data_IF_568751496483
#
_entry.id   IF_568751496483
#
_cell.length_a   1.000
_cell.length_b   1.000
_cell.length_c   1.000
_cell.angle_alpha   90.00
_cell.angle_beta   90.00
_cell.angle_gamma   90.00
#
_symmetry.space_group_name_H-M   'P 1'
#
loop_
_entity.id
_entity.type
_entity.pdbx_description
1 polymer ?
#
# COMPACT_ATOMS: atom_id res chain seq x y z
N UNK A 1 18.96 32.55 -19.91
CA UNK A 1 18.19 31.14 -20.95
C UNK A 1 19.76 30.07 -21.51
N UNK A 2 20.49 29.11 -20.97
CA UNK A 2 21.62 28.95 -21.86
C UNK A 2 21.02 28.19 -22.86
N UNK A 3 21.71 28.62 -24.16
CA UNK A 3 21.31 28.10 -25.60
C UNK A 3 21.69 26.40 -25.84
N UNK A 4 20.02 25.83 -25.90
CA UNK A 4 20.27 24.51 -26.04
C UNK A 4 21.55 23.76 -26.89
N UNK A 5 22.38 22.77 -26.44
CA UNK A 5 23.54 22.38 -27.15
C UNK A 5 23.14 21.60 -28.33
N UNK A 6 23.61 22.04 -29.56
CA UNK A 6 23.38 21.53 -31.18
C UNK A 6 23.58 19.96 -30.58
N UNK A 7 23.08 18.80 -31.58
CA UNK A 7 23.38 17.25 -31.54
C UNK A 7 24.87 16.67 -32.05
N UNK A 8 25.99 17.89 -32.45
CA UNK A 8 27.26 17.77 -32.69
C UNK A 8 27.44 17.73 -31.06
N UNK A 9 27.47 18.72 -30.16
CA UNK A 9 27.74 18.66 -29.09
C UNK A 9 27.08 18.00 -28.08
N UNK A 10 25.86 17.25 -28.43
CA UNK A 10 25.65 16.13 -27.70
C UNK A 10 26.23 15.04 -27.78
N UNK A 11 26.51 14.79 -29.04
CA UNK A 11 27.45 13.69 -29.42
C UNK A 11 29.19 13.94 -28.77
N UNK A 12 29.41 14.82 -28.53
CA UNK A 12 30.68 15.42 -27.98
C UNK A 12 30.36 15.31 -26.66
N UNK A 13 29.57 15.72 -25.65
CA UNK A 13 29.06 15.25 -24.69
C UNK A 13 28.94 14.01 -23.99
N UNK A 14 28.47 13.59 -25.05
CA UNK A 14 27.84 11.89 -24.62
C UNK A 14 29.47 11.37 -25.15
N UNK A 15 30.03 11.35 -25.76
CA UNK A 15 31.24 10.41 -26.05
C UNK A 15 32.75 11.16 -24.94
N UNK A 16 32.24 11.98 -24.72
CA UNK A 16 33.47 12.79 -23.72
C UNK A 16 32.81 12.45 -22.20
N UNK A 17 31.86 12.49 -21.93
CA UNK A 17 31.08 12.70 -20.54
C UNK A 17 31.64 13.94 -19.85
N UNK A 18 32.45 14.97 -20.59
CA UNK A 18 32.22 16.72 -20.53
C UNK A 18 31.76 17.90 -21.28
N UNK A 19 31.40 18.24 -20.31
CA UNK A 19 30.79 19.89 -20.90
C UNK A 19 32.14 20.39 -21.03
N UNK A 20 32.49 20.90 -21.86
CA UNK A 20 33.86 21.70 -21.90
C UNK A 20 33.18 22.55 -23.02
N UNK A 21 33.18 24.15 -22.38
CA UNK A 21 33.48 25.89 -22.59
C UNK A 21 34.79 25.24 -23.11
N UNK A 22 35.39 26.03 -24.16
CA UNK A 22 36.96 26.61 -24.32
C UNK A 22 37.49 27.69 -23.36
N UNK A 23 38.64 26.68 -22.44
CA UNK A 23 39.23 27.66 -21.35
C UNK A 23 38.54 26.91 -19.87
N UNK A 24 37.60 26.08 -19.49
CA UNK A 24 37.43 25.93 -18.26
C UNK A 24 37.07 24.25 -17.62
N UNK A 25 37.23 24.24 -16.47
CA UNK A 25 37.52 22.89 -15.79
C UNK A 25 36.46 22.55 -16.25
N UNK A 26 36.23 20.87 -16.61
CA UNK A 26 35.19 20.37 -17.10
C UNK A 26 34.69 20.05 -15.74
N UNK A 27 32.83 20.06 -16.62
CA UNK A 27 31.64 19.97 -15.44
C UNK A 27 31.20 18.86 -15.65
N UNK A 28 30.85 17.91 -14.79
CA UNK A 28 30.08 16.25 -14.50
C UNK A 28 28.91 16.34 -13.75
N UNK A 29 27.97 15.82 -14.32
CA UNK A 29 26.99 15.46 -14.26
C UNK A 29 26.86 15.17 -13.16
N UNK A 30 25.83 15.56 -11.56
CA UNK A 30 25.73 14.94 -10.51
C UNK A 30 24.55 13.99 -10.50
N UNK A 31 24.88 12.54 -10.15
CA UNK A 31 24.26 11.34 -10.19
C UNK A 31 22.95 11.03 -9.91
N UNK A 32 22.49 11.91 -8.73
CA UNK A 32 21.11 11.66 -8.51
C UNK A 32 20.49 12.92 -8.49
N UNK A 33 20.95 14.17 -8.70
CA UNK A 33 20.21 15.78 -9.26
C UNK A 33 20.42 16.31 -9.98
N UNK A 34 21.18 16.04 -11.49
CA UNK A 34 21.61 16.58 -12.19
C UNK A 34 22.45 17.76 -12.50
N UNK A 35 22.93 18.00 -11.00
CA UNK A 35 22.83 19.52 -10.83
C UNK A 35 24.87 19.23 -11.98
N UNK A 36 25.25 20.44 -12.73
CA UNK A 36 26.51 20.38 -12.96
C UNK A 36 27.33 20.45 -11.93
N UNK A 37 28.81 19.68 -11.05
CA UNK A 37 29.60 19.50 -10.16
C UNK A 37 31.00 19.94 -11.25
N UNK A 38 32.07 20.86 -11.09
CA UNK A 38 33.50 20.98 -11.32
C UNK A 38 33.67 19.52 -10.99
N UNK A 39 34.74 18.46 -11.53
CA UNK A 39 35.29 17.56 -11.83
C UNK A 39 36.37 17.54 -10.35
N UNK A 40 36.41 18.49 -10.20
CA UNK A 40 38.22 18.70 -9.11
C UNK A 40 37.01 18.45 -7.54
N UNK A 41 35.89 18.06 -7.63
CA UNK A 41 35.27 18.30 -6.23
C UNK A 41 34.46 17.46 -5.50
N UNK A 42 35.03 15.80 -6.51
CA UNK A 42 35.18 14.53 -5.41
C UNK A 42 35.23 13.31 -6.46
N UNK A 43 34.92 12.33 -5.96
CA UNK A 43 35.09 10.95 -6.63
C UNK A 43 34.49 11.05 -8.12
N UNK A 44 34.75 10.36 -8.86
CA UNK A 44 33.50 10.22 -10.69
C UNK A 44 33.67 8.83 -9.94
N UNK A 45 32.22 8.53 -10.86
CA UNK A 45 31.76 6.81 -11.56
C UNK A 45 31.85 7.11 -12.66
N UNK A 46 31.53 5.98 -13.45
CA UNK A 46 31.25 5.76 -14.87
C UNK A 46 30.00 4.74 -14.34
N UNK A 47 29.40 5.65 -15.21
CA UNK A 47 27.65 4.54 -15.72
C UNK A 47 27.39 4.55 -17.12
N UNK A 48 27.71 3.31 -17.37
CA UNK A 48 27.35 2.48 -18.56
C UNK A 48 25.60 3.15 -19.13
N UNK A 49 25.69 3.61 -19.88
CA UNK A 49 24.72 4.07 -20.83
C UNK A 49 24.17 3.20 -22.20
N UNK A 50 23.16 2.66 -22.50
CA UNK A 50 22.77 2.11 -23.61
C UNK A 50 22.15 3.18 -24.08
N UNK A 51 23.08 3.34 -25.66
CA UNK A 51 22.61 4.42 -26.14
C UNK A 51 21.59 3.88 -27.14
N UNK A 52 20.45 3.65 -27.70
CA UNK A 52 19.11 3.49 -28.43
C UNK A 52 19.77 4.30 -29.29
N UNK A 53 19.93 4.68 -31.05
CA UNK A 53 20.30 5.28 -32.07
C UNK A 53 18.21 5.79 -32.36
N UNK A 54 17.70 6.37 -31.79
CA UNK A 54 16.10 7.34 -32.53
C UNK A 54 16.54 7.24 -33.57
N UNK A 55 16.78 6.76 -35.14
CA UNK A 55 16.99 7.26 -35.98
C UNK A 55 15.68 8.29 -36.70
N UNK A 56 16.46 9.57 -36.47
CA UNK A 56 16.04 10.62 -37.60
C UNK A 56 16.13 10.45 -39.06
N UNK A 57 15.52 10.38 -40.02
CA UNK A 57 14.24 10.83 -39.65
C UNK A 57 13.24 9.77 -39.40
N UNK A 58 11.79 10.47 -39.07
CA UNK A 58 10.80 9.73 -38.74
C UNK A 58 10.24 9.27 -40.08
N UNK A 59 10.18 7.74 -40.06
CA UNK A 59 9.12 7.43 -41.74
C UNK A 59 7.94 6.96 -41.53
N UNK A 60 7.01 7.81 -41.55
CA UNK A 60 5.59 8.19 -41.13
C UNK A 60 5.18 8.39 -40.03
N UNK A 61 5.61 9.39 -39.33
CA UNK A 61 5.64 10.21 -37.74
C UNK A 61 5.75 8.88 -36.87
N UNK A 62 6.06 7.78 -36.84
CA UNK A 62 6.88 7.05 -35.92
C UNK A 62 8.00 6.61 -35.47
N UNK A 63 8.46 6.57 -34.40
CA UNK A 63 9.88 6.70 -33.90
C UNK A 63 10.05 4.72 -34.36
N UNK A 64 11.37 4.69 -35.24
CA UNK A 64 11.58 3.48 -35.65
C UNK A 64 12.76 3.33 -34.83
N UNK A 65 13.26 2.15 -34.15
CA UNK A 65 14.23 1.56 -33.69
C UNK A 65 15.23 0.94 -34.61
N UNK A 66 16.23 1.58 -34.45
CA UNK A 66 17.16 0.74 -35.22
C UNK A 66 18.18 -0.09 -34.45
N UNK A 67 17.42 -0.95 -34.09
CA UNK A 67 18.20 -2.53 -33.30
C UNK A 67 19.85 -2.60 -33.76
N UNK A 68 20.24 -2.68 -34.92
CA UNK A 68 21.67 -2.82 -35.04
C UNK A 68 22.61 -2.54 -34.59
N UNK A 69 23.08 -1.33 -34.32
CA UNK A 69 24.26 -0.72 -33.36
C UNK A 69 23.94 -0.02 -31.94
N UNK A 70 23.55 -1.03 -31.43
CA UNK A 70 23.65 -1.19 -29.70
C UNK A 70 24.96 -0.60 -29.15
N UNK A 71 25.14 0.28 -29.04
CA UNK A 71 27.16 0.91 -28.43
C UNK A 71 26.77 1.14 -26.99
N UNK A 72 27.57 0.35 -25.83
CA UNK A 72 27.03 0.75 -24.64
C UNK A 72 28.14 2.14 -24.84
N UNK A 73 27.70 3.43 -23.74
CA UNK A 73 28.37 4.67 -23.69
C UNK A 73 28.80 4.61 -21.98
N UNK A 74 29.85 5.33 -21.71
CA UNK A 74 30.16 5.10 -20.65
C UNK A 74 29.96 6.67 -20.38
N UNK A 75 29.11 7.29 -19.37
CA UNK A 75 29.07 8.54 -18.66
C UNK A 75 29.57 8.64 -17.67
N UNK A 76 30.81 9.85 -17.35
CA UNK A 76 31.29 9.93 -16.52
C UNK A 76 30.36 11.03 -15.52
N UNK A 77 29.69 10.43 -14.07
CA UNK A 77 29.09 10.80 -13.33
C UNK A 77 29.91 11.20 -11.98
N UNK A 78 29.26 12.59 -11.34
CA UNK A 78 29.92 12.97 -9.51
C UNK A 78 28.83 13.23 -8.95
N UNK A 79 29.25 13.36 -7.80
CA UNK A 79 27.78 13.67 -6.62
C UNK A 79 28.14 15.02 -6.20
N UNK A 80 27.42 16.04 -6.32
CA UNK A 80 27.25 17.43 -6.08
C UNK A 80 27.28 17.66 -3.99
N UNK A 81 27.77 18.31 -3.71
CA UNK A 81 28.02 18.43 -1.90
C UNK A 81 26.79 18.06 -1.43
N UNK A 82 25.94 18.48 -1.92
CA UNK A 82 24.40 18.48 -1.07
C UNK A 82 23.74 16.69 -0.92
N UNK A 83 24.29 16.09 -2.05
CA UNK A 83 24.25 15.14 -2.31
C UNK A 83 24.91 13.96 -2.07
N UNK A 84 26.31 14.33 -2.08
CA UNK A 84 27.13 13.73 -0.66
C UNK A 84 26.62 13.44 0.51
N UNK A 85 26.35 14.39 1.00
CA UNK A 85 25.73 15.31 2.89
C UNK A 85 24.69 14.33 2.79
N UNK A 86 23.61 13.63 1.81
CA UNK A 86 22.63 12.73 1.64
C UNK A 86 23.30 11.34 2.00
N UNK A 87 23.70 11.22 1.10
CA UNK A 87 24.98 10.07 0.95
C UNK A 87 25.12 9.31 2.30
N UNK A 88 26.10 10.32 3.13
CA UNK A 88 26.55 10.04 4.43
C UNK A 88 25.32 9.66 5.46
N UNK A 89 24.41 10.61 5.30
CA UNK A 89 22.92 10.07 5.63
C UNK A 89 22.08 8.73 5.75
N UNK A 90 22.06 8.21 4.35
CA UNK A 90 21.74 7.17 4.26
C UNK A 90 22.77 6.51 5.11
N UNK A 91 23.91 6.24 4.97
CA UNK A 91 24.64 5.66 5.55
C UNK A 91 24.38 5.25 7.45
N UNK A 92 24.43 6.40 7.76
CA UNK A 92 24.29 6.37 8.99
C UNK A 92 23.32 5.89 9.62
N UNK A 93 22.05 5.82 8.56
CA UNK A 93 20.69 5.08 8.80
C UNK A 93 20.86 3.59 8.53
N UNK A 94 21.72 3.09 8.10
CA UNK A 94 21.78 1.73 7.70
C UNK A 94 22.70 1.05 9.14
N UNK A 95 23.39 2.09 9.90
CA UNK A 95 24.27 2.02 11.04
C UNK A 95 22.73 1.90 12.46
N UNK A 96 21.99 3.14 12.28
CA UNK A 96 21.06 3.41 13.29
C UNK A 96 19.85 2.14 13.29
N UNK A 97 19.45 1.45 11.90
CA UNK A 97 18.61 0.82 11.86
C UNK A 97 18.76 -0.52 11.53
N UNK A 98 19.85 -1.37 11.60
CA UNK A 98 20.24 -2.13 11.49
C UNK A 98 19.45 -3.29 11.25
N UNK A 99 18.64 -3.85 11.92
CA UNK A 99 17.48 -5.14 11.90
C UNK A 99 16.84 -4.39 10.55
N UNK A 100 16.27 -2.91 10.09
CA UNK A 100 15.74 -3.09 8.64
C UNK A 100 16.75 -3.16 7.60
N UNK A 101 17.95 -2.13 7.65
CA UNK A 101 19.34 -3.13 6.79
C UNK A 101 19.41 -4.10 6.43
N UNK A 102 19.19 -4.98 7.51
CA UNK A 102 19.11 -6.54 7.20
C UNK A 102 18.15 -7.08 6.27
N UNK A 103 17.30 -6.44 6.14
CA UNK A 103 16.05 -6.79 5.42
C UNK A 103 16.29 -6.44 3.81
N UNK A 104 17.37 -5.47 3.27
CA UNK A 104 17.36 -5.25 2.12
C UNK A 104 18.52 -5.55 1.61
N UNK A 105 19.57 -6.80 2.51
CA UNK A 105 20.64 -7.76 1.86
C UNK A 105 22.01 -7.02 2.26
N UNK A 106 22.53 -6.59 1.39
CA UNK A 106 24.13 -6.13 1.75
C UNK A 106 23.86 -4.71 2.45
N UNK A 107 25.03 -4.22 2.60
CA UNK A 107 25.59 -3.09 3.80
C UNK A 107 24.80 -2.03 2.59
N UNK A 108 25.95 -2.02 1.26
CA UNK A 108 25.66 -1.02 -0.34
C UNK A 108 24.30 -0.82 -0.73
N UNK A 109 23.54 -1.79 -0.83
CA UNK A 109 22.38 -1.40 -1.41
C UNK A 109 21.62 -0.92 -0.27
N UNK A 110 21.65 -1.30 1.02
CA UNK A 110 20.57 -0.62 2.03
C UNK A 110 20.89 0.65 1.97
N UNK A 111 22.47 1.21 2.14
CA UNK A 111 22.74 2.75 1.73
C UNK A 111 21.62 3.42 0.05
N UNK A 112 22.43 1.97 -0.84
CA UNK A 112 20.66 3.04 -1.86
C UNK A 112 19.45 3.21 -1.61
N UNK A 113 19.36 2.38 -0.83
CA UNK A 113 17.77 2.28 -0.69
C UNK A 113 17.62 3.38 0.73
N UNK A 114 18.30 3.36 1.73
CA UNK A 114 17.74 4.71 1.91
C UNK A 114 18.61 5.80 1.56
N UNK A 115 19.31 5.98 0.45
CA UNK A 115 19.39 7.21 0.11
C UNK A 115 18.38 7.73 -0.69
N UNK A 116 17.96 6.31 -1.97
CA UNK A 116 16.55 6.76 -2.51
C UNK A 116 14.80 7.37 -1.83
N UNK A 117 14.96 6.83 -0.57
CA UNK A 117 13.86 7.78 0.27
C UNK A 117 14.57 8.40 0.95
N UNK A 118 15.43 8.93 1.16
CA UNK A 118 15.80 10.29 1.66
C UNK A 118 16.03 11.61 -0.29
N UNK A 119 15.95 11.15 -0.73
CA UNK A 119 15.88 11.67 -1.81
C UNK A 119 14.35 12.23 -2.39
N UNK A 120 12.90 11.79 -2.12
CA UNK A 120 11.96 12.02 -1.89
C UNK A 120 11.67 13.03 -1.10
N UNK A 121 11.21 13.34 -0.30
CA UNK A 121 11.72 14.44 0.99
C UNK A 121 12.24 15.88 0.40
N UNK A 122 13.57 15.63 -0.24
CA UNK A 122 14.65 16.90 -0.63
C UNK A 122 14.00 17.25 -2.41
N UNK A 123 13.31 16.53 -3.12
CA UNK A 123 12.73 17.07 -3.86
C UNK A 123 11.37 17.54 -3.52
N UNK A 124 10.51 17.59 -3.10
CA UNK A 124 9.44 17.65 -2.59
C UNK A 124 9.59 19.21 -1.32
N UNK A 125 10.94 19.71 -1.16
CA UNK A 125 11.34 20.81 -0.29
C UNK A 125 10.99 20.69 1.01
N UNK A 126 10.92 19.10 1.46
CA UNK A 126 10.67 18.55 3.00
C UNK A 126 12.06 18.09 3.66
N UNK A 127 12.12 18.46 5.10
CA UNK A 127 13.23 18.04 5.68
C UNK A 127 12.78 16.59 6.18
N UNK A 128 13.71 15.36 5.37
CA UNK A 128 14.08 14.12 5.66
C UNK A 128 14.13 14.09 7.05
N UNK A 129 14.64 15.14 7.99
CA UNK A 129 14.63 14.85 9.44
C UNK A 129 13.80 14.30 10.46
N UNK A 130 12.54 15.19 9.77
CA UNK A 130 11.07 14.97 10.46
C UNK A 130 10.74 13.46 10.17
N UNK A 131 11.14 12.58 8.93
CA UNK A 131 10.85 11.06 8.82
C UNK A 131 11.45 10.52 10.08
N UNK A 132 12.91 10.70 10.04
CA UNK A 132 13.65 10.15 11.07
C UNK A 132 13.36 10.29 12.76
N UNK A 133 12.71 11.33 12.93
CA UNK A 133 12.35 11.97 14.14
C UNK A 133 11.08 11.20 14.65
N UNK A 134 10.35 10.28 13.68
CA UNK A 134 9.08 9.77 13.66
C UNK A 134 9.71 8.44 14.12
N UNK A 135 10.95 8.06 14.13
CA UNK A 135 11.01 6.78 14.12
C UNK A 135 11.18 5.25 13.68
N UNK A 136 11.94 4.38 13.90
CA UNK A 136 11.96 2.88 13.46
C UNK A 136 10.24 2.97 12.24
N UNK A 137 9.26 3.09 12.98
CA UNK A 137 7.73 2.95 12.09
C UNK A 137 7.48 4.31 10.94
N UNK A 138 8.21 5.10 11.11
CA UNK A 138 8.16 6.42 10.23
C UNK A 138 9.35 5.95 9.18
N UNK A 139 10.34 5.71 9.44
CA UNK A 139 11.61 5.63 8.15
C UNK A 139 11.02 4.38 7.36
N UNK A 140 10.35 2.75 8.31
CA UNK A 140 9.88 2.30 7.53
C UNK A 140 8.77 1.98 6.39
N UNK A 141 7.83 3.26 7.30
CA UNK A 141 6.73 3.73 5.75
C UNK A 141 7.50 3.98 4.62
N UNK A 142 8.21 5.25 5.19
CA UNK A 142 8.98 5.88 3.75
C UNK A 142 9.98 5.24 3.31
N UNK A 143 10.61 4.18 3.59
CA UNK A 143 11.41 3.30 2.82
C UNK A 143 10.26 2.61 1.75
N UNK A 144 9.22 2.01 2.21
CA UNK A 144 8.15 1.26 1.47
C UNK A 144 7.60 2.46 0.41
N UNK A 145 7.49 3.65 0.90
CA UNK A 145 6.52 4.34 -0.38
C UNK A 145 7.42 4.85 -1.25
N UNK A 146 8.79 5.22 -0.85
CA UNK A 146 9.44 6.70 -1.48
C UNK A 146 10.97 5.83 -2.20
N UNK A 147 11.47 3.97 -1.90
CA UNK A 147 12.29 3.29 -2.29
C UNK A 147 12.35 3.39 -3.71
N UNK A 148 11.38 3.52 -4.12
CA UNK A 148 11.13 2.76 -5.87
C UNK A 148 11.34 4.39 -6.34
N UNK A 149 10.58 4.95 -5.87
CA UNK A 149 10.08 6.51 -6.72
C UNK A 149 11.72 7.64 -6.76
N UNK A 150 12.56 7.51 -5.34
CA UNK A 150 13.48 7.78 -5.56
C UNK A 150 14.55 7.52 -6.00
N UNK A 151 14.35 6.17 -6.51
CA UNK A 151 15.47 5.70 -7.34
C UNK A 151 15.86 6.14 -8.40
N UNK A 152 14.01 6.18 -9.36
CA UNK A 152 13.46 6.47 -10.63
C UNK A 152 14.14 8.47 -10.71
N UNK A 153 14.11 8.88 -9.18
CA UNK A 153 14.68 10.02 -9.37
C UNK A 153 15.80 10.74 -9.57
N UNK A 154 16.63 9.81 -9.61
CA UNK A 154 17.95 9.76 -9.78
C UNK A 154 18.50 10.38 -11.41
N UNK A 155 19.09 11.23 -11.34
CA UNK A 155 19.36 11.87 -12.92
C UNK A 155 20.44 10.94 -13.84
N UNK A 156 21.00 9.91 -12.66
CA UNK A 156 21.65 8.68 -13.87
C UNK A 156 20.52 7.66 -14.06
N UNK A 157 19.56 7.04 -13.82
CA UNK A 157 18.23 6.63 -13.72
C UNK A 157 17.59 7.12 -14.82
N UNK A 158 18.12 8.30 -15.98
CA UNK A 158 17.60 8.51 -17.11
C UNK A 158 18.60 8.25 -18.06
N UNK A 159 19.35 7.59 -17.19
CA UNK A 159 20.03 7.02 -18.92
C UNK A 159 21.02 5.98 -18.63
N UNK A 160 20.36 4.86 -17.49
CA UNK A 160 20.72 3.74 -17.24
C UNK A 160 19.22 2.46 -17.17
N UNK A 161 19.22 1.55 -17.47
CA UNK A 161 20.72 1.00 -19.04
C UNK A 161 19.93 1.15 -20.09
N UNK A 162 19.23 2.25 -20.41
CA UNK A 162 18.90 2.98 -21.86
C UNK A 162 19.07 4.52 -21.53
N UNK A 163 19.06 5.22 -22.32
CA UNK A 163 18.83 6.85 -22.41
C UNK A 163 17.29 6.65 -22.81
N UNK A 164 16.63 7.29 -21.63
CA UNK A 164 15.66 7.86 -22.08
C UNK A 164 14.87 8.94 -23.57
N UNK A 165 14.12 8.44 -23.85
CA UNK A 165 13.45 9.75 -24.69
C UNK A 165 13.56 11.00 -24.26
N UNK A 166 12.90 11.15 -22.99
CA UNK A 166 12.73 12.45 -22.50
C UNK A 166 13.60 12.87 -21.37
N UNK A 167 14.91 12.24 -21.89
CA UNK A 167 15.99 12.77 -21.20
C UNK A 167 16.45 14.62 -21.04
N UNK A 168 16.74 14.97 -19.75
CA UNK A 168 17.02 16.26 -19.73
C UNK A 168 18.40 16.20 -19.40
N UNK A 169 18.92 17.18 -20.25
CA UNK A 169 20.44 17.66 -20.02
C UNK A 169 20.36 17.87 -18.44
N UNK A 170 22.11 17.73 -17.92
CA UNK A 170 22.39 18.15 -16.68
C UNK A 170 22.18 20.12 -16.71
N UNK A 171 22.17 20.41 -15.52
CA UNK A 171 21.83 21.97 -15.63
C UNK A 171 21.84 22.78 -14.10
N UNK A 172 22.18 24.17 -13.78
CA UNK A 172 22.68 23.99 -12.48
C UNK A 172 21.48 24.39 -11.69
N UNK A 173 20.27 23.97 -11.75
CA UNK A 173 19.17 24.01 -11.12
C UNK A 173 19.35 22.40 -10.75
N UNK A 174 18.92 22.10 -9.41
CA UNK A 174 18.39 20.72 -8.98
C UNK A 174 17.68 20.48 -9.35
N UNK A 175 16.97 18.77 -9.83
CA UNK A 175 15.83 18.41 -10.43
C UNK A 175 15.45 18.52 -11.31
N UNK A 176 15.62 20.16 -12.22
CA UNK A 176 15.53 19.96 -13.33
C UNK A 176 15.23 19.29 -14.15
N UNK A 177 15.57 18.31 -13.98
CA UNK A 177 15.45 16.95 -15.27
C UNK A 177 14.13 16.07 -14.90
N UNK A 178 13.09 16.15 -13.45
CA UNK A 178 12.33 15.69 -13.38
C UNK A 178 10.87 16.14 -13.96
N UNK A 179 10.19 15.79 -13.82
CA UNK A 179 8.69 16.00 -14.83
C UNK A 179 7.92 16.37 -13.57
N UNK A 180 6.68 17.08 -14.23
CA UNK A 180 5.88 17.54 -13.11
C UNK A 180 5.25 16.37 -12.56
N UNK A 181 4.74 15.95 -13.31
CA UNK A 181 4.06 13.99 -13.17
C UNK A 181 4.70 13.27 -12.13
N UNK A 182 6.03 13.12 -12.04
CA UNK A 182 6.57 12.71 -11.00
C UNK A 182 7.30 13.27 -9.94
N UNK A 183 6.85 14.61 -9.45
CA UNK A 183 6.59 15.54 -8.65
C UNK A 183 5.68 15.60 -7.98
N UNK A 184 4.61 15.75 -8.61
CA UNK A 184 3.51 15.26 -8.21
C UNK A 184 3.25 13.54 -7.55
N UNK A 185 3.62 12.78 -8.00
CA UNK A 185 3.82 11.70 -7.05
C UNK A 185 4.43 11.60 -5.99
N UNK A 186 5.71 12.07 -5.88
CA UNK A 186 6.34 12.53 -4.79
C UNK A 186 5.19 13.01 -3.75
N UNK A 187 5.05 14.01 -3.89
CA UNK A 187 4.06 14.57 -2.89
C UNK A 187 2.66 13.95 -2.90
N UNK A 188 1.76 12.93 -3.76
CA UNK A 188 1.20 11.37 -3.53
C UNK A 188 1.82 10.80 -2.65
N UNK A 189 2.71 10.13 -2.55
CA UNK A 189 3.49 9.40 -2.01
C UNK A 189 3.73 9.81 -0.18
N UNK A 190 3.91 10.86 -0.47
CA UNK A 190 4.62 11.54 1.26
C UNK A 190 3.26 12.14 1.94
N UNK A 191 1.91 12.01 0.69
CA UNK A 191 0.79 12.41 1.73
C UNK A 191 0.19 10.73 2.05
N UNK A 192 0.27 9.50 1.41
CA UNK A 192 0.18 8.35 1.75
C UNK A 192 0.81 7.73 3.13
N UNK A 193 2.03 8.14 2.67
CA UNK A 193 3.04 7.76 3.69
C UNK A 193 2.52 8.64 5.43
N UNK A 194 2.29 10.06 5.15
CA UNK A 194 1.66 10.35 6.44
C UNK A 194 0.26 10.11 6.90
N UNK A 195 -0.65 9.42 5.96
CA UNK A 195 -1.56 8.89 6.36
C UNK A 195 -1.69 7.44 6.74
N UNK A 196 -0.69 7.10 6.30
CA UNK A 196 -0.07 5.71 7.25
C UNK A 196 0.31 5.38 8.39
N UNK A 197 0.73 6.90 9.22
CA UNK A 197 1.25 6.77 10.18
C UNK A 197 0.42 7.47 11.26
N UNK A 198 -0.87 8.08 10.47
CA UNK A 198 -1.58 9.12 10.89
C UNK A 198 -3.39 7.87 10.81
N UNK A 199 -3.11 6.65 10.42
CA UNK A 199 -4.01 5.86 10.47
C UNK A 199 -4.40 5.55 11.90
N UNK A 200 -5.66 5.25 12.00
CA UNK A 200 -6.34 5.41 13.19
C UNK A 200 -7.32 4.50 13.18
N UNK A 201 -7.66 3.92 14.02
CA UNK A 201 -9.06 2.73 13.69
C UNK A 201 -10.30 3.72 14.09
N UNK A 202 -11.01 3.42 12.69
CA UNK A 202 -12.82 4.47 12.49
C UNK A 202 -13.29 3.61 12.23
N UNK A 203 -15.00 4.27 13.16
CA UNK A 203 -16.73 2.96 12.36
C UNK A 203 -16.09 3.33 11.27
N UNK A 204 -16.52 2.39 10.27
CA UNK A 204 -16.81 2.00 8.72
C UNK A 204 -18.23 1.29 8.69
N UNK A 205 -19.43 2.30 8.19
CA UNK A 205 -20.67 1.33 8.07
C UNK A 205 -20.31 -0.16 7.11
N UNK A 206 -21.77 -0.76 7.10
CA UNK A 206 -21.22 -2.03 5.41
C UNK A 206 -21.56 -1.00 4.43
N UNK A 207 -20.98 -1.56 3.23
CA UNK A 207 -21.07 -0.56 1.73
C UNK A 207 -22.23 -0.58 1.49
N UNK A 208 -22.37 0.68 0.79
CA UNK A 208 -23.91 1.54 0.40
C UNK A 208 -24.23 0.33 -0.71
N UNK A 209 -25.28 0.38 -0.75
CA UNK A 209 -26.04 -0.67 -2.07
C UNK A 209 -26.98 -1.57 -1.96
N UNK A 210 -26.42 -2.52 -1.02
CA UNK A 210 -27.45 -3.23 -0.52
C UNK A 210 -28.63 -3.21 0.02
N UNK A 211 -29.19 -1.98 0.39
CA UNK A 211 -30.15 -1.81 1.12
C UNK A 211 -31.16 -1.46 0.12
N UNK A 212 -31.36 -1.77 -1.63
CA UNK A 212 -32.50 -1.64 -1.92
C UNK A 212 -33.57 -2.71 -1.99
N UNK A 213 -32.60 -3.87 -1.37
CA UNK A 213 -33.50 -4.90 -1.16
C UNK A 213 -34.25 -5.53 0.50
N UNK A 214 -33.71 -4.75 1.37
CA UNK A 214 -33.86 -5.33 2.28
C UNK A 214 -34.05 -4.12 3.39
N UNK A 215 -33.99 -2.91 2.94
CA UNK A 215 -33.48 -1.53 3.88
C UNK A 215 -32.93 -1.94 5.23
N UNK A 216 -32.20 -2.35 5.47
CA UNK A 216 -30.96 -2.87 5.92
C UNK A 216 -29.44 -2.11 5.79
N UNK A 217 -29.42 -1.38 7.33
CA UNK A 217 -28.01 -1.01 7.31
C UNK A 217 -27.04 -1.26 8.09
N UNK A 218 -26.69 -2.50 8.36
CA UNK A 218 -25.76 -3.57 9.82
C UNK A 218 -25.49 -4.72 8.96
N UNK A 219 -24.72 -5.17 9.94
CA UNK A 219 -24.14 -6.55 9.55
C UNK A 219 -25.53 -7.77 9.56
N UNK A 220 -26.20 -8.21 8.43
CA UNK A 220 -27.41 -9.33 8.26
C UNK A 220 -27.57 -10.14 9.40
N UNK A 221 -26.55 -10.70 9.99
CA UNK A 221 -26.56 -11.34 11.51
C UNK A 221 -26.51 -10.99 12.64
N UNK A 222 -25.73 -10.28 12.98
CA UNK A 222 -25.52 -9.77 14.46
C UNK A 222 -26.26 -8.15 14.65
N UNK A 223 -26.16 -7.75 13.27
CA UNK A 223 -27.31 -5.88 13.30
C UNK A 223 -25.95 -4.73 13.35
N UNK A 224 -24.61 -5.34 14.09
CA UNK A 224 -24.11 -4.22 13.65
C UNK A 224 -24.01 -2.92 13.03
N UNK A 225 -24.26 -1.89 12.96
CA UNK A 225 -23.85 -0.47 11.99
C UNK A 225 -22.59 0.07 11.50
N UNK A 226 -21.64 -0.20 12.37
CA UNK A 226 -20.43 -0.10 11.87
C UNK A 226 -19.35 -0.84 12.70
N UNK A 227 -18.37 -1.27 11.85
CA UNK A 227 -16.78 -1.79 12.37
C UNK A 227 -15.76 -0.97 12.22
N UNK A 228 -15.15 -1.32 13.46
CA UNK A 228 -13.75 -0.42 13.71
C UNK A 228 -12.65 -1.14 13.22
N UNK A 229 -12.18 0.03 12.09
CA UNK A 229 -11.57 -0.71 10.91
C UNK A 229 -10.21 0.17 10.82
N UNK A 230 -9.12 -0.03 9.93
CA UNK A 230 -7.83 1.27 9.38
C UNK A 230 -8.29 1.60 8.12
N UNK A 231 -7.86 2.77 7.87
CA UNK A 231 -8.26 3.64 6.62
C UNK A 231 -8.19 2.27 5.60
N UNK A 232 -6.81 1.54 5.40
CA UNK A 232 -6.51 0.26 4.06
C UNK A 232 -7.33 -0.58 4.25
N UNK A 233 -8.29 -0.79 5.53
CA UNK A 233 -8.74 -2.17 6.01
C UNK A 233 -10.50 -1.61 4.91
N UNK A 234 -10.88 -0.85 5.07
CA UNK A 234 -12.76 -0.35 4.92
C UNK A 234 -12.96 -0.86 3.89
N UNK A 235 -12.01 -1.22 2.33
CA UNK A 235 -12.60 -1.84 1.26
C UNK A 235 -12.98 -3.65 1.37
N UNK A 236 -13.02 -3.88 2.44
CA UNK A 236 -12.73 -5.58 2.63
C UNK A 236 -12.87 -6.12 3.89
N UNK A 237 -13.53 -4.98 5.12
CA UNK A 237 -13.65 -5.17 6.45
C UNK A 237 -15.06 -5.58 6.10
N UNK A 238 -15.98 -5.67 5.69
CA UNK A 238 -17.17 -6.37 5.11
C UNK A 238 -17.31 -7.41 4.32
N UNK A 239 -17.22 -9.28 4.84
CA UNK A 239 -17.55 -9.48 4.05
C UNK A 239 -18.94 -10.28 3.71
N UNK A 240 -18.89 -10.32 2.29
CA UNK A 240 -20.31 -10.34 1.40
C UNK A 240 -21.33 -11.27 1.85
N UNK A 241 -22.60 -11.04 2.06
CA UNK A 241 -23.22 -12.87 2.02
C UNK A 241 -23.93 -12.67 0.70
N UNK A 242 -23.98 -13.40 0.16
CA UNK A 242 -24.39 -14.29 -1.22
C UNK A 242 -25.73 -15.46 -0.72
N UNK A 243 -27.25 -14.98 -1.42
CA UNK A 243 -28.48 -15.69 -1.51
C UNK A 243 -28.66 -16.16 0.30
N UNK A 244 -29.40 -15.93 1.00
CA UNK A 244 -29.69 -16.54 2.22
C UNK A 244 -31.74 -16.62 2.05
N UNK A 245 -32.12 -17.89 2.07
CA UNK A 245 -33.13 -17.92 2.08
C UNK A 245 -33.86 -17.61 3.88
N UNK A 246 -34.57 -16.87 3.91
CA UNK A 246 -34.98 -16.25 5.31
C UNK A 246 -35.79 -16.91 5.93
N UNK A 247 -36.48 -18.02 5.57
CA UNK A 247 -37.12 -19.12 6.67
C UNK A 247 -35.81 -19.49 7.72
N UNK A 248 -33.97 -19.92 7.02
CA UNK A 248 -33.03 -20.52 7.71
C UNK A 248 -32.65 -19.41 8.79
N UNK A 249 -33.56 -18.17 9.23
CA UNK A 249 -32.47 -16.99 10.09
C UNK A 249 -33.05 -16.68 10.85
N UNK A 250 -34.39 -17.35 11.64
CA UNK A 250 -34.75 -17.18 12.67
C UNK A 250 -35.94 -16.25 12.59
N UNK A 251 -36.30 -15.83 11.48
CA UNK A 251 -37.78 -14.87 11.66
C UNK A 251 -38.96 -15.15 10.07
N UNK A 252 -39.37 -14.15 9.85
CA UNK A 252 -40.53 -14.34 9.29
C UNK A 252 -40.01 -14.72 7.67
N UNK A 253 -40.51 -15.92 6.96
CA UNK A 253 -40.58 -16.11 5.62
C UNK A 253 -40.72 -15.30 4.47
N UNK A 254 -39.61 -14.75 3.63
CA UNK A 254 -39.43 -13.83 2.74
C UNK A 254 -39.26 -14.84 1.63
N UNK A 255 -40.23 -14.44 0.33
CA UNK A 255 -39.69 -15.20 -1.08
C UNK A 255 -38.61 -15.02 -1.51
N UNK A 256 -37.83 -13.86 -1.28
CA UNK A 256 -36.67 -13.43 -1.91
C UNK A 256 -34.97 -13.77 -1.41
N UNK A 257 -34.23 -14.26 -1.65
CA UNK A 257 -33.20 -14.43 -0.91
C UNK A 257 -32.19 -12.85 -0.93
N UNK A 258 -31.69 -13.29 0.59
CA UNK A 258 -31.16 -12.02 0.84
C UNK A 258 -29.95 -12.30 0.58
N UNK A 259 -29.73 -11.12 0.58
CA UNK A 259 -28.16 -10.19 -0.05
C UNK A 259 -27.19 -9.29 0.58
N UNK A 260 -26.33 -9.12 1.21
CA UNK A 260 -25.89 -7.42 1.78
C UNK A 260 -24.80 -8.42 2.33
N UNK A 261 -23.99 -7.54 3.67
CA UNK A 261 -22.75 -7.69 4.14
C UNK A 261 -22.87 -8.40 5.64
N UNK A 262 -21.84 -8.92 6.27
CA UNK A 262 -21.50 -9.07 7.11
C UNK A 262 -20.29 -8.29 7.74
N UNK A 263 -20.27 -8.25 9.22
CA UNK A 263 -19.08 -7.68 10.02
C UNK A 263 -18.15 -9.09 9.72
N UNK A 264 -16.82 -8.89 10.12
CA UNK A 264 -15.58 -9.53 10.44
C UNK A 264 -15.39 -10.58 11.22
N UNK A 265 -16.58 -10.49 12.20
CA UNK A 265 -16.78 -11.84 13.56
C UNK A 265 -17.70 -12.37 12.72
N UNK A 266 -18.72 -12.42 11.94
CA UNK A 266 -19.80 -13.00 11.64
C UNK A 266 -19.47 -13.73 9.77
N UNK A 267 -18.45 -12.96 9.67
CA UNK A 267 -18.14 -13.55 8.20
C UNK A 267 -17.26 -14.71 8.45
N UNK A 268 -16.05 -14.79 9.13
CA UNK A 268 -15.62 -15.95 9.63
C UNK A 268 -16.00 -17.09 10.22
N UNK A 269 -17.41 -16.90 11.36
CA UNK A 269 -17.73 -17.73 11.78
C UNK A 269 -18.59 -18.88 10.75
N UNK A 270 -19.32 -18.13 9.58
CA UNK A 270 -19.84 -18.34 8.43
C UNK A 270 -18.84 -19.36 7.75
N UNK A 271 -18.06 -18.32 7.30
CA UNK A 271 -16.89 -19.38 5.97
C UNK A 271 -16.34 -20.86 6.63
N UNK A 272 -16.51 -20.95 8.40
CA UNK A 272 -16.36 -22.46 8.68
C UNK A 272 -17.18 -23.35 8.35
N UNK A 273 -18.49 -22.89 7.57
CA UNK A 273 -19.36 -23.65 7.26
C UNK A 273 -20.32 -24.34 6.00
N UNK A 274 -19.42 -23.66 5.16
CA UNK A 274 -20.03 -23.67 3.91
C UNK A 274 -20.76 -22.66 3.30
N UNK A 275 -21.24 -22.96 1.85
CA UNK A 275 -22.07 -21.99 1.44
C UNK A 275 -23.48 -21.11 1.64
N UNK A 276 -23.74 -21.99 2.52
CA UNK A 276 -24.76 -22.18 3.16
C UNK A 276 -24.99 -21.63 4.50
N UNK A 277 -26.02 -20.29 4.67
CA UNK A 277 -26.25 -19.59 6.09
C UNK A 277 -27.00 -19.97 6.63
N UNK A 278 -27.28 -21.26 7.49
CA UNK A 278 -28.65 -21.43 8.50
C UNK A 278 -28.57 -21.26 10.04
N UNK A 279 -29.29 -21.25 10.43
CA UNK A 279 -29.13 -21.88 11.82
C UNK A 279 -27.60 -22.10 12.11
N UNK A 280 -27.32 -23.23 12.09
CA UNK A 280 -25.95 -23.45 12.43
C UNK A 280 -24.44 -22.23 12.37
N UNK A 281 -25.01 -21.25 11.32
CA UNK A 281 -24.21 -20.50 11.12
C UNK A 281 -24.44 -18.74 11.98
N UNK A 282 -25.66 -19.18 11.96
CA UNK A 282 -26.04 -17.79 13.21
C UNK A 282 -25.56 -18.46 14.93
N UNK A 283 -25.51 -19.62 15.35
CA UNK A 283 -25.20 -20.46 16.37
C UNK A 283 -23.38 -20.16 16.67
N UNK A 284 -22.76 -20.35 15.45
CA UNK A 284 -21.53 -20.16 15.00
C UNK A 284 -20.95 -18.68 15.63
N UNK A 285 -21.81 -17.98 14.85
CA UNK A 285 -21.69 -15.98 14.84
C UNK A 285 -21.59 -15.75 16.01
N UNK A 286 -23.35 -16.26 16.88
CA UNK A 286 -22.87 -15.94 18.13
C UNK A 286 -21.90 -16.55 19.04
N UNK A 287 -21.92 -17.88 19.43
CA UNK A 287 -20.90 -18.11 20.49
C UNK A 287 -19.06 -17.31 19.79
N UNK A 288 -18.73 -17.35 18.75
CA UNK A 288 -17.64 -16.08 18.28
C UNK A 288 -18.09 -14.83 18.89
N UNK A 289 -18.95 -14.24 18.73
CA UNK A 289 -19.34 -12.88 19.60
C UNK A 289 -19.25 -13.33 21.54
N UNK A 290 -19.97 -14.03 21.64
CA UNK A 290 -19.65 -14.34 23.34
C UNK A 290 -18.32 -14.96 23.31
N UNK A 291 -17.57 -15.20 22.76
CA UNK A 291 -16.33 -15.67 23.27
C UNK A 291 -16.17 -16.90 23.88
N UNK A 292 -17.29 -18.04 23.20
CA UNK A 292 -17.30 -19.48 24.18
C UNK A 292 -17.36 -20.22 23.02
N UNK A 293 -16.80 -21.20 23.62
CA UNK A 293 -16.48 -22.64 23.06
C UNK A 293 -17.33 -23.46 22.61
N UNK A 294 -18.30 -23.90 21.17
CA UNK A 294 -19.01 -24.32 21.31
C UNK A 294 -19.15 -25.87 22.27
N UNK A 295 -19.76 -26.03 22.79
CA UNK A 295 -19.98 -27.86 23.05
C UNK A 295 -19.85 -28.63 22.69
N UNK A 296 -18.31 -29.70 22.52
CA UNK A 296 -17.88 -30.61 21.96
C UNK A 296 -19.11 -31.16 21.70
N UNK A 297 -19.42 -32.38 20.53
CA UNK A 297 -20.36 -33.13 20.69
C UNK A 297 -19.37 -34.86 21.04
N UNK A 298 -19.69 -35.73 21.78
CA UNK A 298 -19.30 -36.99 21.34
C UNK A 298 -18.75 -37.47 20.48
N UNK A 299 -17.56 -38.18 19.96
CA UNK A 299 -16.99 -38.43 19.18
C UNK A 299 -18.32 -39.62 18.72
N UNK A 300 -19.17 -39.50 17.13
CA UNK A 300 -20.03 -40.18 17.09
C UNK A 300 -21.49 -39.57 16.90
N UNK A 301 -21.39 -38.59 17.82
CA UNK A 301 -23.31 -37.92 17.62
C UNK A 301 -23.02 -37.06 16.60
N UNK A 302 -23.63 -37.32 15.18
CA UNK A 302 -24.33 -36.08 14.68
C UNK A 302 -25.21 -34.83 15.33
N UNK A 303 -25.28 -33.83 15.29
CA UNK A 303 -26.37 -32.87 15.99
C UNK A 303 -26.95 -33.20 14.99
N UNK A 304 -28.25 -33.17 16.12
CA UNK A 304 -29.38 -33.54 15.01
C UNK A 304 -29.70 -32.20 14.75
N UNK A 305 -30.29 -31.64 13.95
CA UNK A 305 -30.21 -30.46 12.99
C UNK A 305 -31.40 -29.67 14.72
N UNK A 306 -30.57 -28.85 14.92
CA UNK A 306 -31.05 -27.86 15.94
C UNK A 306 -31.43 -28.72 18.03
N UNK A 307 -30.39 -29.48 17.97
CA UNK A 307 -29.92 -30.10 19.19
C UNK A 307 -28.31 -29.60 19.90
N UNK A 308 -28.05 -28.57 19.17
CA UNK A 308 -26.69 -28.12 19.85
C UNK A 308 -27.48 -27.46 21.77
N UNK A 309 -26.84 -27.65 22.68
CA UNK A 309 -27.43 -28.63 24.06
C UNK A 309 -27.83 -26.98 24.73
N UNK A 310 -27.61 -25.75 23.73
CA UNK A 310 -28.80 -24.35 24.22
C UNK A 310 -29.31 -24.20 23.33
N UNK A 311 -30.68 -24.46 22.91
CA UNK A 311 -31.68 -23.98 22.10
C UNK A 311 -31.63 -22.42 22.69
N UNK A 312 -30.79 -21.45 21.59
CA UNK A 312 -31.12 -19.97 21.86
C UNK A 312 -32.75 -19.91 21.60
N UNK A 313 -33.94 -19.62 22.47
CA UNK A 313 -35.35 -19.92 21.99
C UNK A 313 -35.07 -18.66 21.13
N UNK A 314 -35.82 -18.54 20.10
CA UNK A 314 -36.00 -17.22 19.04
C UNK A 314 -34.37 -16.40 18.91
N UNK A 315 -33.53 -17.49 18.36
CA UNK A 315 -32.33 -16.82 18.07
C UNK A 315 -32.63 -16.44 16.18
N UNK A 316 -33.22 -14.80 16.32
CA UNK A 316 -33.09 -13.94 15.29
C UNK A 316 -31.94 -13.49 14.53
N UNK A 317 -31.73 -13.90 12.96
CA UNK A 317 -30.77 -12.76 12.56
C UNK A 317 -31.55 -11.36 12.43
N UNK A 318 -30.78 -10.05 12.71
CA UNK A 318 -30.84 -9.11 12.59
C UNK A 318 -31.83 -8.57 10.86
N UNK A 319 -31.45 -9.46 10.41
CA UNK A 319 -32.20 -9.22 8.65
C UNK A 319 -33.65 -9.16 8.81
N UNK A 320 -33.91 -10.31 10.14
CA UNK A 320 -35.24 -11.28 9.90
C UNK A 320 -36.08 -9.91 10.80
N UNK A 321 -35.26 -9.06 11.31
CA UNK A 321 -36.22 -8.00 11.73
C UNK A 321 -37.47 -7.31 11.17
N UNK A 322 -38.56 -6.66 12.08
CA UNK A 322 -39.08 -5.89 10.70
C UNK A 322 -38.02 -4.46 9.79
N UNK A 323 -38.42 -4.34 8.54
CA UNK A 323 -37.98 -3.05 8.28
C UNK A 323 -37.85 -1.73 8.83
N UNK A 324 -36.57 -1.39 8.59
CA UNK A 324 -36.79 0.36 9.26
C UNK A 324 -35.92 0.61 10.90
N UNK A 325 -35.65 -1.06 11.23
CA UNK A 325 -35.19 -1.45 13.16
C UNK A 325 -33.34 -0.64 12.73
N UNK A 326 -33.56 0.03 13.23
CA UNK A 326 -32.24 0.42 13.28
C UNK A 326 -31.05 -0.39 13.76
N UNK A 327 -30.04 -0.01 13.27
CA UNK A 327 -28.68 -1.25 13.46
C UNK A 327 -28.28 -1.04 14.65
N UNK A 328 -27.84 -2.08 15.15
CA UNK A 328 -27.30 -2.40 16.63
C UNK A 328 -25.99 -1.85 16.79
N UNK A 329 -25.72 -0.72 18.17
CA UNK A 329 -24.67 -0.41 18.38
C UNK A 329 -23.59 -1.53 18.78
N UNK A 330 -23.94 -2.76 19.55
CA UNK A 330 -23.14 -4.11 19.86
C UNK A 330 -23.57 -4.96 19.38
N UNK A 331 -22.90 -5.93 18.85
CA UNK A 331 -23.33 -6.84 17.89
C UNK A 331 -24.58 -8.01 18.93
N UNK A 332 -25.88 -7.98 18.14
CA UNK A 332 -26.62 -8.73 19.03
C UNK A 332 -27.52 -8.02 19.90
N UNK A 333 -27.49 -6.79 20.13
CA UNK A 333 -28.26 -6.24 20.74
C UNK A 333 -29.70 -6.31 20.93
N UNK A 334 -30.43 -6.82 19.97
CA UNK A 334 -31.44 -7.23 19.59
C UNK A 334 -32.22 -8.20 20.06
N UNK A 335 -30.97 -9.05 20.59
CA UNK A 335 -31.30 -10.54 21.08
C UNK A 335 -30.98 -10.50 22.93
N UNK A 336 -32.23 -10.90 23.21
CA UNK A 336 -32.31 -11.03 24.90
C UNK A 336 -31.73 -12.43 25.74
N UNK A 337 -31.27 -11.84 26.80
CA UNK A 337 -30.65 -13.12 27.60
C UNK A 337 -29.50 -13.65 27.17
N UNK A 338 -28.58 -12.94 26.43
CA UNK A 338 -27.39 -12.85 26.02
C UNK A 338 -26.23 -13.41 27.06
N UNK A 339 -26.54 -11.98 28.39
CA UNK A 339 -25.88 -12.24 29.44
C UNK A 339 -25.82 -13.65 30.29
N UNK A 340 -27.18 -14.14 30.42
CA UNK A 340 -27.41 -15.11 30.97
C UNK A 340 -26.46 -15.96 30.41
N UNK A 341 -27.31 -16.46 28.85
CA UNK A 341 -26.72 -17.37 28.14
C UNK A 341 -25.38 -17.41 27.97
N UNK A 342 -24.45 -16.69 28.18
CA UNK A 342 -22.95 -16.54 27.99
C UNK A 342 -22.36 -16.84 29.39
N UNK A 343 -22.79 -17.07 30.85
CA UNK A 343 -22.78 -17.00 31.68
C UNK A 343 -23.00 -18.65 32.18
N UNK A 344 -24.07 -19.33 31.24
CA UNK A 344 -24.07 -20.62 31.46
C UNK A 344 -23.06 -21.47 30.71
N UNK A 345 -23.22 -21.04 29.85
CA UNK A 345 -21.92 -21.79 28.71
C UNK A 345 -20.63 -21.44 28.81
N UNK A 346 -20.20 -20.52 30.02
CA UNK A 346 -19.01 -20.51 30.06
C UNK A 346 -19.12 -21.32 31.20
N UNK A 347 -20.04 -21.42 32.26
CA UNK A 347 -20.27 -22.49 33.14
C UNK A 347 -19.98 -23.97 33.12
N UNK A 348 -20.54 -24.09 31.83
CA UNK A 348 -20.28 -25.73 31.12
C UNK A 348 -19.44 -25.95 31.24
N UNK A 349 -18.48 -25.00 30.36
CA UNK A 349 -17.34 -24.67 29.53
C UNK A 349 -16.15 -25.22 30.91
N UNK A 350 -16.38 -24.54 31.84
CA UNK A 350 -15.03 -24.58 32.93
C UNK A 350 -15.21 -26.50 33.64
N UNK A 351 -16.63 -26.64 33.48
CA UNK A 351 -16.92 -27.72 34.05
C UNK A 351 -16.49 -28.72 33.43
N UNK A 352 -15.72 -28.96 32.33
CA UNK A 352 -14.82 -29.92 31.30
C UNK A 352 -13.15 -30.06 31.47
#
# INVERSE_FOLDING_TARGET
MSPALNPTQWREFLMSGRIQEPGDTPGLPCRDCGTIVLAVDGPTELVTATAREVAFPMRGGQPFIRTEDIEPLDVEVSQCRRCRTRNRAAAALVDEYPTLARTLGDRWYATLAFEAMLLVPDVIGMDWRSIVRGGQKSVRTAMHRFRGLGGAARWSASITPTIRHDFVMPTEARWAHLSARLVDSFREAYGEMLADLTDGPRLVPPPEGTEFRTAMRGCLLCGVGAVSAMRKQTEYVWGPLRAVAPGLLGGRRRPDDLYGYLCPTCARAVASIGPGVGPTGMEKALFAFLDVRPPELPEGQVPEFGRTTVQVDSLRAWCALPPGTEPNVTPWAHVTGLGDLARELRTVSAAR
#
